data_IF_827083683909
#
_entry.id   IF_827083683909
#
_cell.length_a   1.000
_cell.length_b   1.000
_cell.length_c   1.000
_cell.angle_alpha   90.00
_cell.angle_beta   90.00
_cell.angle_gamma   90.00
#
_symmetry.space_group_name_H-M   'P 1'
#
loop_
_entity.id
_entity.type
_entity.pdbx_description
1 polymer ?
#
# COMPACT_ATOMS: atom_id res chain seq x y z
N UNK A 1 33.67 -22.66 47.80
CA UNK A 1 34.68 -23.28 48.01
C UNK A 1 35.61 -22.58 46.57
N UNK A 2 36.71 -22.17 46.84
CA UNK A 2 37.76 -21.82 46.20
C UNK A 2 38.37 -22.08 44.75
N UNK A 3 38.60 -21.90 43.91
CA UNK A 3 38.60 -22.17 42.76
C UNK A 3 40.05 -20.96 42.26
N UNK A 4 41.14 -21.17 43.62
CA UNK A 4 42.36 -20.59 43.25
C UNK A 4 43.20 -21.21 42.40
N UNK A 5 44.10 -20.53 41.57
CA UNK A 5 45.42 -21.21 40.46
C UNK A 5 44.61 -21.96 39.64
N UNK A 6 44.02 -21.28 38.57
CA UNK A 6 44.03 -21.85 37.13
C UNK A 6 45.37 -20.76 36.48
N UNK A 7 46.70 -22.01 36.05
CA UNK A 7 47.71 -20.97 35.65
C UNK A 7 47.06 -21.12 33.88
N UNK A 8 47.17 -20.22 33.84
CA UNK A 8 46.84 -20.28 31.89
C UNK A 8 47.92 -20.68 31.17
N UNK A 9 47.96 -21.99 30.71
CA UNK A 9 48.67 -22.79 29.83
C UNK A 9 48.80 -21.77 28.50
N UNK A 10 49.68 -20.97 27.40
CA UNK A 10 49.86 -20.15 26.30
C UNK A 10 48.92 -21.16 25.44
N UNK A 11 48.11 -20.80 24.88
CA UNK A 11 47.28 -21.17 23.50
C UNK A 11 48.28 -21.62 22.46
N UNK A 12 48.34 -22.92 21.92
CA UNK A 12 49.91 -23.10 21.00
C UNK A 12 49.83 -22.49 19.82
N UNK A 13 49.28 -21.46 19.51
CA UNK A 13 49.86 -20.84 18.07
C UNK A 13 49.84 -19.03 18.65
N UNK A 14 50.32 -19.33 20.00
CA UNK A 14 50.84 -17.74 20.71
C UNK A 14 52.65 -17.06 19.93
N UNK A 15 53.27 -18.02 19.72
CA UNK A 15 54.74 -17.97 19.48
C UNK A 15 54.73 -17.45 17.77
N UNK A 16 53.78 -17.41 17.28
CA UNK A 16 53.82 -17.29 15.57
C UNK A 16 54.09 -15.50 15.28
N UNK A 17 53.57 -14.86 16.46
CA UNK A 17 53.43 -13.47 16.00
C UNK A 17 53.56 -12.30 17.05
N UNK A 18 55.25 -12.09 16.81
CA UNK A 18 55.93 -10.94 17.91
C UNK A 18 55.61 -9.09 17.59
N UNK A 19 53.89 -9.28 17.74
CA UNK A 19 53.40 -8.32 17.62
C UNK A 19 53.12 -7.93 18.75
N UNK A 20 53.80 -7.15 19.36
CA UNK A 20 53.59 -6.68 20.95
C UNK A 20 52.54 -5.07 20.83
N UNK A 21 50.84 -5.83 21.14
CA UNK A 21 49.78 -4.83 21.35
C UNK A 21 50.53 -3.69 22.05
N UNK A 22 50.29 -2.37 21.63
CA UNK A 22 50.81 -1.33 22.57
C UNK A 22 49.63 -1.00 23.45
N UNK A 23 50.13 -0.32 23.92
CA UNK A 23 48.90 -0.11 25.12
C UNK A 23 47.78 0.85 25.10
N UNK A 24 48.16 1.28 24.48
CA UNK A 24 46.45 2.12 23.57
C UNK A 24 45.74 1.77 22.98
N UNK A 25 45.53 0.31 22.92
CA UNK A 25 44.97 -0.57 22.36
C UNK A 25 44.72 -1.83 23.47
N UNK A 26 45.32 -1.75 24.21
CA UNK A 26 44.54 -2.55 25.56
C UNK A 26 43.77 -1.74 26.20
N UNK A 27 42.54 -2.00 25.77
CA UNK A 27 40.91 -2.17 26.34
C UNK A 27 41.35 -2.57 27.72
N UNK A 28 41.32 -1.98 29.12
CA UNK A 28 41.63 -2.04 30.60
C UNK A 28 40.12 -3.69 30.42
N UNK A 29 40.74 -4.59 30.69
CA UNK A 29 39.56 -5.23 31.06
C UNK A 29 38.18 -4.99 31.31
N UNK A 30 37.34 -4.58 30.90
CA UNK A 30 35.94 -4.25 31.48
C UNK A 30 35.60 -5.29 32.37
N UNK A 31 35.49 -4.92 33.62
CA UNK A 31 35.36 -5.69 34.89
C UNK A 31 34.32 -6.93 34.41
N UNK A 32 34.79 -8.14 34.15
CA UNK A 32 33.71 -8.65 34.03
C UNK A 32 32.35 -9.41 34.89
N UNK A 33 32.29 -8.20 35.93
CA UNK A 33 31.44 -7.75 36.75
C UNK A 33 30.10 -7.52 36.25
N UNK A 34 30.39 -7.55 35.24
CA UNK A 34 29.02 -6.98 34.03
C UNK A 34 28.50 -7.52 33.04
N UNK A 35 29.31 -8.92 33.00
CA UNK A 35 29.23 -10.04 31.77
C UNK A 35 27.56 -10.55 32.07
N UNK A 36 27.69 -10.62 33.28
CA UNK A 36 25.97 -11.35 33.64
C UNK A 36 24.80 -11.04 33.28
N UNK A 37 24.96 -9.14 33.27
CA UNK A 37 24.05 -7.83 32.81
C UNK A 37 24.14 -8.02 31.53
N UNK A 38 24.73 -8.44 30.63
CA UNK A 38 25.19 -8.61 29.24
C UNK A 38 24.12 -10.05 29.09
N UNK A 39 24.29 -11.30 29.74
CA UNK A 39 23.15 -12.30 28.98
C UNK A 39 21.83 -12.48 29.97
N UNK A 40 21.54 -10.73 30.00
CA UNK A 40 19.87 -10.78 30.29
C UNK A 40 19.37 -10.38 29.11
N UNK A 41 18.18 -10.99 29.08
CA UNK A 41 17.69 -11.33 27.42
C UNK A 41 17.44 -9.50 27.43
N UNK A 42 18.06 -9.08 26.64
CA UNK A 42 17.77 -7.75 25.40
C UNK A 42 16.51 -7.58 25.73
N UNK A 43 16.11 -8.92 24.70
CA UNK A 43 14.38 -8.73 24.01
C UNK A 43 14.02 -8.46 25.60
N UNK A 44 13.46 -9.05 26.81
CA UNK A 44 13.06 -9.03 27.88
C UNK A 44 13.16 -7.16 28.28
N UNK A 45 14.13 -6.66 28.62
CA UNK A 45 13.71 -5.29 28.68
C UNK A 45 13.46 -4.35 27.47
N UNK A 46 13.58 -4.88 26.67
CA UNK A 46 12.80 -3.93 25.26
C UNK A 46 11.26 -4.43 25.75
N UNK A 47 10.58 -5.97 25.96
CA UNK A 47 9.71 -5.84 25.99
C UNK A 47 8.56 -5.16 26.98
N UNK A 48 9.47 -5.06 27.78
CA UNK A 48 8.93 -4.05 29.27
C UNK A 48 8.96 -2.71 28.63
N UNK A 49 9.72 -2.14 27.94
CA UNK A 49 9.86 -0.46 27.43
C UNK A 49 8.56 -0.39 26.47
N UNK A 50 8.33 -1.59 26.07
CA UNK A 50 7.58 -1.46 24.75
C UNK A 50 5.95 -1.95 25.20
N UNK A 51 6.02 -2.18 26.40
CA UNK A 51 4.68 -2.72 27.42
C UNK A 51 3.49 -2.16 26.53
N UNK A 52 3.62 -0.84 26.66
CA UNK A 52 2.16 0.32 26.41
C UNK A 52 1.95 -0.18 24.96
N UNK A 53 2.79 -0.23 23.98
CA UNK A 53 2.76 -0.03 22.56
C UNK A 53 2.08 -1.36 22.38
N UNK A 54 2.65 -2.47 22.47
CA UNK A 54 1.49 -4.32 22.50
C UNK A 54 0.83 -4.44 22.97
N UNK A 55 0.44 -3.31 24.61
CA UNK A 55 -1.28 -3.30 25.01
C UNK A 55 -1.98 -2.75 24.16
N UNK A 56 -1.79 -1.41 23.73
CA UNK A 56 -2.63 -1.16 22.73
C UNK A 56 -2.76 -1.98 21.33
N UNK A 57 -2.07 -2.30 20.65
CA UNK A 57 -2.14 -3.26 19.48
C UNK A 57 -3.10 -4.64 20.38
N UNK A 58 -2.73 -5.02 20.69
CA UNK A 58 -3.13 -6.03 21.16
C UNK A 58 -5.03 -6.10 21.82
N UNK A 59 -5.41 -4.78 22.46
CA UNK A 59 -6.87 -4.45 22.17
C UNK A 59 -6.95 -3.93 20.54
N UNK A 60 -5.98 -3.35 20.25
CA UNK A 60 -7.43 -3.44 18.45
C UNK A 60 -7.45 -4.38 17.80
N UNK A 61 -6.11 -5.55 18.09
CA UNK A 61 -6.42 -6.48 17.30
C UNK A 61 -7.88 -7.26 18.16
N UNK A 62 -8.08 -7.52 19.45
CA UNK A 62 -9.10 -7.85 20.02
C UNK A 62 -10.36 -7.48 19.20
N UNK A 63 -10.46 -6.00 19.43
CA UNK A 63 -11.37 -5.15 19.00
C UNK A 63 -11.88 -5.07 17.53
N UNK A 64 -10.99 -5.36 16.61
CA UNK A 64 -11.12 -5.42 15.49
C UNK A 64 -11.30 -6.67 15.06
N UNK A 65 -10.85 -8.53 15.90
CA UNK A 65 -11.84 -9.50 15.83
C UNK A 65 -13.21 -9.56 16.56
N UNK A 66 -13.14 -8.73 17.38
CA UNK A 66 -15.12 -8.71 17.65
C UNK A 66 -15.99 -7.69 16.75
N UNK A 67 -15.20 -6.99 16.03
CA UNK A 67 -16.12 -6.41 15.02
C UNK A 67 -16.38 -7.17 13.52
N UNK A 68 -15.23 -7.82 13.19
CA UNK A 68 -15.30 -9.28 12.09
C UNK A 68 -16.19 -9.96 12.68
N UNK A 69 -16.24 -10.83 13.95
CA UNK A 69 -17.30 -11.69 14.30
C UNK A 69 -18.52 -11.21 13.82
N UNK A 70 -18.89 -10.02 14.60
CA UNK A 70 -19.90 -9.17 14.54
C UNK A 70 -20.11 -8.56 13.05
N UNK A 71 -19.88 -8.48 12.31
CA UNK A 71 -20.20 -8.26 10.66
C UNK A 71 -21.78 -7.81 10.31
N UNK A 72 -22.47 -9.27 10.68
CA UNK A 72 -23.78 -8.91 10.13
C UNK A 72 -24.93 -7.64 10.86
N UNK A 73 -24.65 -7.72 12.01
CA UNK A 73 -24.97 -6.73 13.37
C UNK A 73 -24.26 -5.15 13.20
N UNK A 74 -23.35 -5.10 12.54
CA UNK A 74 -22.35 -3.24 12.54
C UNK A 74 -23.04 -3.14 11.21
N UNK A 75 -23.03 -4.01 10.30
CA UNK A 75 -23.57 -3.33 9.09
C UNK A 75 -25.20 -3.32 8.75
N UNK A 76 -25.97 -3.52 9.79
CA UNK A 76 -26.96 -3.20 9.97
C UNK A 76 -27.38 -1.69 10.40
N UNK A 77 -26.14 -1.52 10.89
CA UNK A 77 -26.64 0.49 11.82
C UNK A 77 -24.91 0.99 11.27
N UNK A 78 -25.86 2.12 9.96
CA UNK A 78 -24.99 3.10 9.60
C UNK A 78 -23.76 3.77 10.26
N UNK A 79 -24.41 4.10 11.33
CA UNK A 79 -23.70 5.52 11.57
C UNK A 79 -22.88 4.40 12.52
N UNK A 80 -23.14 3.90 13.14
CA UNK A 80 -22.10 2.89 14.05
C UNK A 80 -20.75 1.99 13.08
N UNK A 81 -20.84 1.83 12.27
CA UNK A 81 -20.36 1.11 11.36
C UNK A 81 -19.09 2.24 10.33
N UNK A 82 -19.55 3.66 10.19
CA UNK A 82 -18.95 4.58 9.77
C UNK A 82 -18.14 5.24 10.78
N UNK A 83 -18.81 5.49 12.09
CA UNK A 83 -17.94 5.69 13.52
C UNK A 83 -16.65 4.65 13.68
N UNK A 84 -17.21 3.44 13.55
CA UNK A 84 -15.94 2.12 13.63
C UNK A 84 -15.13 2.54 12.70
N UNK A 85 -15.14 2.37 11.53
CA UNK A 85 -14.36 2.71 10.20
C UNK A 85 -13.20 3.98 10.52
N UNK A 86 -14.24 4.73 10.43
CA UNK A 86 -13.44 5.94 10.83
C UNK A 86 -12.28 6.07 11.98
N UNK A 87 -12.95 6.09 13.17
CA UNK A 87 -12.03 5.36 14.52
C UNK A 87 -11.04 4.42 14.15
N UNK A 88 -11.13 3.38 13.81
CA UNK A 88 -10.06 2.41 13.46
C UNK A 88 -8.90 3.22 12.51
N UNK A 89 -9.36 3.91 11.36
CA UNK A 89 -8.69 3.98 10.48
C UNK A 89 -7.54 5.15 10.70
N UNK A 90 -8.36 6.77 11.75
CA UNK A 90 -7.57 7.36 12.16
C UNK A 90 -7.03 7.16 13.28
N UNK A 91 -6.99 5.82 14.67
CA UNK A 91 -6.25 5.33 15.30
C UNK A 91 -5.13 4.26 14.66
N UNK A 92 -5.03 3.58 13.68
CA UNK A 92 -4.44 3.05 12.68
C UNK A 92 -3.11 4.27 12.32
N UNK A 93 -3.79 5.23 11.70
CA UNK A 93 -3.15 6.49 10.87
C UNK A 93 -2.49 7.24 11.58
N UNK A 94 -2.65 7.38 13.38
CA UNK A 94 -2.37 8.02 14.18
C UNK A 94 -1.32 7.51 14.85
N UNK A 95 -1.85 6.65 15.25
CA UNK A 95 -1.15 5.89 16.31
C UNK A 95 -0.04 5.29 15.45
N UNK A 96 -0.06 3.57 14.85
CA UNK A 96 0.93 2.97 14.17
C UNK A 96 1.58 3.99 13.03
N UNK A 97 0.91 4.92 12.35
CA UNK A 97 2.14 5.64 11.59
C UNK A 97 2.50 7.17 12.11
N UNK A 98 2.16 7.58 12.77
CA UNK A 98 2.98 8.65 13.79
C UNK A 98 4.33 7.88 14.96
N UNK A 99 3.45 7.40 15.88
CA UNK A 99 4.28 6.52 17.12
C UNK A 99 5.49 5.36 16.60
N UNK A 100 4.99 4.46 16.16
CA UNK A 100 6.00 3.51 15.67
C UNK A 100 6.79 4.06 14.41
N UNK A 101 6.37 4.89 14.00
CA UNK A 101 7.26 4.91 12.64
C UNK A 101 7.05 3.60 11.74
N UNK A 102 5.97 3.58 11.79
CA UNK A 102 5.25 2.41 10.57
C UNK A 102 5.72 1.51 9.99
N UNK A 103 6.03 0.49 10.80
CA UNK A 103 6.64 -0.72 10.21
C UNK A 103 6.78 -0.81 8.49
N UNK A 104 8.00 -0.71 8.38
CA UNK A 104 8.02 -0.15 6.70
C UNK A 104 7.87 -1.15 5.52
N UNK A 105 7.60 -2.48 5.90
CA UNK A 105 7.16 -3.73 5.80
C UNK A 105 5.50 -3.66 5.16
N UNK A 106 4.61 -2.97 5.77
CA UNK A 106 3.15 -3.27 6.13
C UNK A 106 3.16 -2.30 4.84
N UNK A 107 3.40 -0.79 4.52
CA UNK A 107 3.02 0.52 3.91
C UNK A 107 4.00 0.09 2.34
N UNK A 108 4.62 -0.52 2.38
CA UNK A 108 5.44 -0.62 1.11
C UNK A 108 4.33 -1.75 0.81
N UNK A 109 3.04 -2.69 1.13
CA UNK A 109 2.21 -3.45 0.30
C UNK A 109 1.18 -2.55 0.28
N UNK A 110 0.33 -1.40 0.98
CA UNK A 110 -0.55 -0.61 1.41
C UNK A 110 0.17 0.85 1.23
N UNK A 111 0.12 1.02 -0.14
CA UNK A 111 0.83 2.64 -0.38
C UNK A 111 -0.05 3.79 -0.07
N UNK A 112 0.57 4.17 0.91
CA UNK A 112 -1.01 5.29 1.80
C UNK A 112 -0.72 6.39 1.07
N UNK A 113 -0.01 6.49 0.24
CA UNK A 113 -0.10 8.03 -1.12
C UNK A 113 -1.16 7.39 -2.17
N UNK A 114 -1.50 6.07 -2.48
CA UNK A 114 -2.52 6.01 -3.09
C UNK A 114 -4.07 6.28 -2.51
N UNK A 115 -3.85 5.73 -0.82
CA UNK A 115 -5.02 6.31 -0.25
C UNK A 115 -4.79 7.78 0.09
N UNK A 116 -3.82 8.61 0.43
CA UNK A 116 -4.01 9.80 0.39
C UNK A 116 -4.44 10.71 -1.13
N UNK A 117 -4.23 9.94 -2.77
CA UNK A 117 -4.97 10.58 -3.35
C UNK A 117 -6.71 10.27 -3.50
N UNK A 118 -6.78 9.31 -2.78
CA UNK A 118 -8.24 9.04 -2.95
C UNK A 118 -8.89 9.81 -1.98
N UNK A 119 -8.22 10.50 -0.83
CA UNK A 119 -8.84 11.50 0.15
C UNK A 119 -9.00 12.62 -0.58
N UNK A 120 -7.78 13.30 -1.11
CA UNK A 120 -7.41 14.13 -1.33
C UNK A 120 -8.58 14.42 -2.94
N UNK A 121 -8.74 13.84 -3.69
CA UNK A 121 -10.18 13.63 -4.73
C UNK A 121 -11.37 13.78 -3.87
N UNK A 122 -11.83 12.76 -2.92
CA UNK A 122 -12.96 12.88 -2.47
C UNK A 122 -12.91 14.08 -1.66
N UNK A 123 -12.03 14.95 -0.95
CA UNK A 123 -11.79 16.22 -0.43
C UNK A 123 -12.04 17.28 -1.60
N UNK A 124 -11.55 17.23 -2.57
CA UNK A 124 -11.46 18.51 -3.80
C UNK A 124 -13.35 17.90 -4.77
N UNK A 125 -13.53 16.62 -4.77
CA UNK A 125 -15.43 16.42 -4.85
C UNK A 125 -16.11 17.33 -4.07
N UNK A 126 -16.00 17.34 -2.70
CA UNK A 126 -16.37 17.80 -1.51
C UNK A 126 -16.62 19.32 -1.64
N UNK A 127 -15.25 19.80 -2.26
CA UNK A 127 -15.20 21.25 -2.67
C UNK A 127 -15.96 21.79 -3.97
N UNK A 128 -16.64 21.08 -4.57
CA UNK A 128 -16.92 20.72 -6.24
C UNK A 128 -16.19 20.86 -7.34
N UNK A 129 -15.05 20.33 -7.02
CA UNK A 129 -14.10 19.97 -7.89
C UNK A 129 -14.36 18.87 -8.91
N UNK A 130 -14.92 18.76 -9.91
CA UNK A 130 -14.70 17.97 -10.96
C UNK A 130 -13.91 17.35 -11.75
N UNK A 131 -13.07 15.86 -11.37
CA UNK A 131 -11.89 15.27 -11.80
C UNK A 131 -12.43 15.12 -13.46
N UNK A 132 -11.15 15.72 -14.63
CA UNK A 132 -11.22 16.06 -15.56
C UNK A 132 -11.17 14.36 -15.87
N UNK A 133 -11.78 13.58 -17.01
CA UNK A 133 -12.14 12.95 -17.71
C UNK A 133 -10.54 12.43 -18.68
N UNK A 134 -9.55 11.82 -18.52
CA UNK A 134 -8.51 11.91 -20.20
C UNK A 134 -9.26 11.21 -21.08
N UNK A 135 -9.39 11.69 -22.25
CA UNK A 135 -9.94 11.19 -23.61
C UNK A 135 -9.13 9.82 -23.86
N UNK A 136 -9.52 8.94 -24.75
CA UNK A 136 -9.08 7.34 -24.64
C UNK A 136 -7.80 7.17 -25.06
N UNK A 137 -7.73 8.04 -26.31
CA UNK A 137 -6.31 8.81 -26.96
C UNK A 137 -5.24 8.53 -26.20
N UNK A 138 -5.56 9.93 -25.14
CA UNK A 138 -4.44 10.28 -23.90
C UNK A 138 -4.41 9.43 -22.63
N UNK A 139 -5.28 8.75 -22.34
CA UNK A 139 -4.78 7.62 -21.43
C UNK A 139 -4.15 6.35 -22.32
N UNK A 140 -4.22 6.23 -23.39
CA UNK A 140 -3.74 4.80 -23.78
C UNK A 140 -2.43 5.04 -23.85
N UNK A 141 -1.85 6.34 -24.70
CA UNK A 141 -0.58 6.68 -24.54
C UNK A 141 0.24 7.12 -23.51
N UNK A 142 -0.56 7.26 -22.05
CA UNK A 142 0.37 8.16 -21.00
C UNK A 142 0.33 6.23 -20.37
N UNK A 143 -0.59 5.48 -20.65
CA UNK A 143 -0.46 4.39 -19.55
C UNK A 143 1.02 3.17 -19.76
N UNK A 144 1.55 3.36 -20.74
CA UNK A 144 2.83 2.64 -20.76
C UNK A 144 3.92 3.14 -20.23
N UNK A 145 3.86 4.04 -19.79
CA UNK A 145 4.97 5.28 -19.08
C UNK A 145 5.31 4.63 -17.77
N UNK A 146 4.73 3.94 -16.76
CA UNK A 146 4.85 3.11 -15.74
C UNK A 146 5.60 1.59 -16.20
N UNK A 147 5.56 1.34 -17.23
CA UNK A 147 6.00 -0.05 -17.62
C UNK A 147 7.87 0.79 -18.40
N UNK A 148 7.73 1.54 -18.85
CA UNK A 148 8.91 2.02 -18.51
C UNK A 148 9.68 2.89 -17.67
N UNK A 149 9.37 2.90 -17.13
CA UNK A 149 9.79 3.20 -15.49
C UNK A 149 10.26 1.87 -14.55
N UNK A 150 9.70 0.70 -15.04
CA UNK A 150 9.72 -0.28 -13.64
C UNK A 150 10.69 -0.76 -14.75
N UNK A 151 10.93 -0.71 -16.01
CA UNK A 151 11.85 -1.75 -16.82
C UNK A 151 13.02 -0.61 -16.59
N UNK A 152 12.94 0.70 -16.51
CA UNK A 152 14.14 1.21 -16.06
C UNK A 152 15.15 1.33 -14.81
N UNK A 153 13.71 1.22 -13.77
CA UNK A 153 14.50 0.55 -12.68
C UNK A 153 15.28 -0.49 -12.56
N UNK A 154 14.86 -1.61 -13.22
CA UNK A 154 14.86 -3.00 -13.09
C UNK A 154 16.77 -3.16 -13.96
N UNK A 155 16.20 -1.82 -15.17
CA UNK A 155 18.04 -2.06 -15.59
C UNK A 155 18.91 -1.44 -14.76
N UNK A 156 18.38 -0.70 -14.24
CA UNK A 156 19.32 -0.05 -12.79
C UNK A 156 20.01 -0.79 -11.96
N UNK A 157 18.68 -1.18 -11.54
CA UNK A 157 19.17 -2.58 -10.67
C UNK A 157 20.49 -3.87 -11.28
N UNK A 158 20.48 -4.13 -12.40
CA UNK A 158 21.11 -5.02 -12.85
C UNK A 158 22.68 -3.91 -13.33
N UNK A 159 22.55 -2.90 -13.39
CA UNK A 159 23.77 -2.45 -13.45
C UNK A 159 24.29 -2.04 -12.55
N UNK A 160 23.65 -1.63 -11.34
CA UNK A 160 24.42 -1.11 -9.99
C UNK A 160 22.59 -1.22 -9.09
N UNK A 161 23.01 -1.84 -7.87
CA UNK A 161 21.73 -1.73 -6.65
C UNK A 161 22.07 -0.60 -6.25
N UNK A 162 22.87 0.31 -5.77
CA UNK A 162 23.38 1.80 -5.14
C UNK A 162 22.39 2.55 -6.23
N UNK A 163 22.65 2.81 -7.32
CA UNK A 163 21.66 3.73 -8.33
C UNK A 163 20.19 3.07 -8.49
N UNK A 164 20.06 2.30 -8.15
CA UNK A 164 18.87 1.68 -8.37
C UNK A 164 18.17 2.48 -6.75
N UNK A 165 18.62 1.89 -5.49
CA UNK A 165 18.00 2.24 -4.59
C UNK A 165 18.10 4.02 -4.76
N UNK A 166 18.86 4.96 -5.77
CA UNK A 166 18.45 6.16 -5.28
C UNK A 166 17.39 6.53 -6.17
N UNK A 167 17.11 6.02 -7.62
CA UNK A 167 16.55 5.92 -8.65
C UNK A 167 14.82 5.55 -7.86
N UNK A 168 15.07 4.63 -6.88
CA UNK A 168 13.66 4.14 -6.34
C UNK A 168 13.10 5.27 -5.29
N UNK A 169 13.68 6.07 -4.84
CA UNK A 169 13.37 7.66 -4.89
C UNK A 169 12.32 8.43 -5.44
N UNK A 170 12.10 7.81 -6.85
CA UNK A 170 11.02 8.22 -7.27
C UNK A 170 9.62 7.88 -6.88
N UNK A 171 9.42 7.18 -5.95
CA UNK A 171 8.44 6.69 -4.85
C UNK A 171 8.18 8.16 -3.84
N UNK A 172 7.00 8.93 -3.67
CA UNK A 172 6.92 9.64 -3.29
C UNK A 172 6.52 9.31 -2.02
N UNK A 173 6.18 8.25 -1.49
CA UNK A 173 6.37 7.74 -0.46
C UNK A 173 7.35 7.35 0.65
N UNK A 174 8.22 6.90 0.40
CA UNK A 174 9.71 6.98 1.07
C UNK A 174 10.37 8.16 0.94
N UNK A 175 10.11 9.55 0.53
CA UNK A 175 10.54 10.77 0.15
C UNK A 175 9.61 11.89 0.91
N UNK A 176 8.51 11.84 1.38
CA UNK A 176 7.59 12.85 1.49
C UNK A 176 7.18 12.11 2.90
N UNK A 177 6.93 10.54 3.61
CA UNK A 177 6.35 10.79 4.85
C UNK A 177 7.35 9.71 5.57
N UNK A 178 8.24 9.13 5.30
CA UNK A 178 9.33 8.56 6.01
C UNK A 178 10.63 9.41 6.63
N UNK A 179 10.68 10.49 5.74
CA UNK A 179 12.06 11.09 5.71
C UNK A 179 11.85 12.29 6.31
N UNK A 180 10.25 12.78 6.49
CA UNK A 180 9.89 14.02 7.26
C UNK A 180 10.70 15.63 6.57
N UNK A 181 11.32 16.39 8.14
CA UNK A 181 11.95 17.02 8.38
C UNK A 181 13.12 17.33 7.44
N UNK A 182 13.56 16.00 7.21
CA UNK A 182 15.61 15.92 6.82
C UNK A 182 15.58 15.79 5.34
N UNK A 183 14.49 16.17 4.49
CA UNK A 183 14.89 16.00 3.03
C UNK A 183 14.82 17.72 2.00
N UNK A 184 15.18 17.48 1.81
CA UNK A 184 15.56 18.90 0.40
C UNK A 184 13.81 19.01 -0.10
N UNK A 185 13.85 20.40 0.31
CA UNK A 185 12.28 20.65 -0.40
C UNK A 185 11.83 20.25 -1.69
N UNK A 186 12.58 19.96 -2.57
CA UNK A 186 12.16 19.49 -3.87
C UNK A 186 11.17 18.27 -4.24
N UNK A 187 11.24 16.93 -3.00
CA UNK A 187 10.82 16.29 -2.89
C UNK A 187 9.20 16.67 -2.17
N UNK A 188 8.86 17.33 -1.50
CA UNK A 188 7.56 18.00 -1.13
C UNK A 188 6.72 18.46 -1.73
N UNK A 189 7.69 19.28 -3.12
CA UNK A 189 7.00 19.97 -4.18
C UNK A 189 6.69 18.68 -5.25
N UNK A 190 7.37 17.76 -5.27
CA UNK A 190 7.20 16.43 -6.16
C UNK A 190 6.08 15.85 -5.80
N UNK A 191 5.83 15.79 -4.84
CA UNK A 191 4.69 14.70 -3.96
C UNK A 191 3.76 15.76 -3.80
N UNK A 192 3.46 16.95 -3.92
CA UNK A 192 2.62 18.07 -3.65
C UNK A 192 1.86 18.25 -5.36
N UNK A 193 2.68 17.97 -6.44
CA UNK A 193 2.66 18.12 -7.82
C UNK A 193 1.47 17.52 -7.93
N UNK A 194 2.14 15.71 -7.66
CA UNK A 194 1.62 14.47 -7.90
C UNK A 194 0.21 14.68 -7.39
N UNK A 195 0.10 14.96 -5.67
CA UNK A 195 -1.14 15.21 -5.27
C UNK A 195 -2.43 15.82 -6.18
N UNK A 196 -1.79 17.29 -6.42
CA UNK A 196 -2.35 18.16 -6.93
C UNK A 196 -3.02 17.47 -8.83
N UNK A 197 -1.78 16.86 -9.53
CA UNK A 197 -2.39 16.08 -10.31
C UNK A 197 -3.31 14.95 -10.17
N UNK A 198 -3.50 14.41 -9.13
CA UNK A 198 -4.73 13.64 -8.65
C UNK A 198 -6.16 13.80 -8.21
N UNK A 199 -5.53 15.40 -7.99
CA UNK A 199 -7.44 16.21 -7.86
C UNK A 199 -7.53 16.68 -9.20
N UNK A 200 -7.41 16.67 -9.94
CA UNK A 200 -7.63 16.90 -11.77
C UNK A 200 -7.71 15.68 -12.22
N UNK A 201 -6.57 14.82 -12.06
CA UNK A 201 -7.07 13.27 -12.60
C UNK A 201 -6.67 12.33 -11.53
N UNK A 202 -7.94 11.86 -11.67
CA UNK A 202 -8.47 10.97 -10.42
C UNK A 202 -7.11 9.52 -10.46
N UNK A 203 -6.27 9.57 -9.30
CA UNK A 203 -5.65 8.29 -9.12
C UNK A 203 -4.17 8.39 -10.51
N UNK A 204 -4.12 9.65 -10.60
CA UNK A 204 -2.76 9.96 -12.00
C UNK A 204 -1.25 8.99 -11.57
N UNK A 205 -1.09 9.45 -10.31
CA UNK A 205 0.41 8.86 -9.72
C UNK A 205 -0.08 6.74 -9.88
N UNK A 206 -0.40 6.49 -9.53
CA UNK A 206 -0.62 5.08 -9.06
C UNK A 206 -0.86 4.26 -11.08
N UNK A 207 -1.86 5.37 -11.55
CA UNK A 207 -2.15 4.90 -13.04
C UNK A 207 -1.07 5.00 -14.18
N UNK A 208 -0.55 5.99 -13.76
CA UNK A 208 0.74 6.65 -15.02
C UNK A 208 1.93 6.08 -14.30
N UNK A 209 2.40 6.50 -13.19
CA UNK A 209 3.77 6.42 -12.55
C UNK A 209 4.39 5.30 -11.70
N UNK A 210 3.45 4.82 -11.37
CA UNK A 210 3.99 4.09 -10.14
C UNK A 210 4.56 2.20 -10.58
N UNK A 211 5.61 2.12 -10.83
CA UNK A 211 6.22 1.02 -10.75
C UNK A 211 5.97 -0.28 -10.18
N UNK A 212 5.74 -0.39 -8.76
CA UNK A 212 4.70 -1.61 -8.00
C UNK A 212 3.30 -1.76 -9.04
N UNK A 213 2.96 -0.52 -9.15
CA UNK A 213 1.22 -1.08 -10.07
C UNK A 213 1.57 -1.34 -11.52
N UNK A 214 2.74 -1.32 -11.54
CA UNK A 214 3.09 -1.59 -13.27
C UNK A 214 3.36 -3.38 -12.93
N UNK A 215 4.13 -4.19 -11.82
CA UNK A 215 4.19 -5.02 -11.33
C UNK A 215 3.56 -5.46 -11.09
N UNK A 216 2.11 -5.21 -10.26
CA UNK A 216 0.78 -5.58 -10.21
C UNK A 216 -0.26 -5.87 -11.24
N UNK A 217 0.11 -4.75 -11.91
CA UNK A 217 -0.54 -5.30 -13.47
C UNK A 217 -0.28 -6.31 -14.29
N UNK A 218 0.85 -6.43 -14.49
CA UNK A 218 2.12 -7.81 -14.97
C UNK A 218 1.77 -9.15 -14.44
N UNK A 219 1.25 -9.33 -12.96
CA UNK A 219 0.79 -10.81 -12.13
C UNK A 219 -0.73 -10.01 -12.52
N UNK A 220 -1.43 -9.09 -13.11
CA UNK A 220 -2.73 -9.30 -13.11
C UNK A 220 -3.01 -9.99 -14.58
N UNK A 221 -2.01 -10.43 -15.59
CA UNK A 221 -2.34 -10.94 -16.97
C UNK A 221 -2.86 -12.42 -16.42
N UNK A 222 -2.29 -12.54 -14.96
CA UNK A 222 -2.66 -14.23 -14.62
C UNK A 222 -4.07 -14.35 -14.09
N UNK A 223 -4.78 -13.20 -14.23
CA UNK A 223 -6.18 -13.32 -13.77
C UNK A 223 -6.77 -13.83 -15.25
N UNK A 224 -6.89 -14.25 -15.83
CA UNK A 224 -7.57 -15.04 -17.39
C UNK A 224 -9.23 -15.62 -17.00
N UNK A 225 -8.93 -15.84 -15.84
CA UNK A 225 -10.07 -16.13 -14.98
C UNK A 225 -11.05 -15.39 -15.06
N UNK A 226 -10.99 -14.27 -14.44
CA UNK A 226 -11.95 -13.38 -13.82
C UNK A 226 -12.99 -13.52 -13.81
N UNK A 227 -13.67 -13.60 -13.03
CA UNK A 227 -15.34 -14.24 -12.95
C UNK A 227 -15.82 -12.82 -12.42
N UNK A 228 -15.44 -11.39 -13.83
CA UNK A 228 -16.59 -10.75 -13.94
C UNK A 228 -18.06 -10.92 -14.65
N UNK A 229 -19.59 -11.15 -13.81
CA UNK A 229 -20.64 -11.23 -14.32
C UNK A 229 -20.65 -9.86 -14.90
N UNK A 230 -21.28 -9.47 -16.37
CA UNK A 230 -22.01 -9.09 -17.56
C UNK A 230 -22.98 -8.98 -18.26
N UNK A 231 -23.75 -7.99 -18.53
CA UNK A 231 -25.20 -8.59 -19.23
C UNK A 231 -24.74 -8.21 -20.29
N UNK A 232 -25.48 -9.10 -21.30
CA UNK A 232 -24.99 -8.94 -22.72
C UNK A 232 -25.28 -7.43 -23.80
N UNK A 233 -25.98 -6.51 -22.82
CA UNK A 233 -25.94 -5.25 -23.33
C UNK A 233 -24.92 -4.45 -22.47
N UNK A 234 -24.43 -4.84 -21.92
CA UNK A 234 -22.96 -4.20 -21.22
C UNK A 234 -22.47 -3.77 -22.21
N UNK A 235 -21.64 -2.27 -22.66
CA UNK A 235 -20.53 -2.50 -23.48
C UNK A 235 -21.24 -1.31 -24.47
N UNK A 236 -22.52 -1.85 -25.57
CA UNK A 236 -23.00 -1.85 -26.54
C UNK A 236 -24.75 -1.98 -26.17
N UNK A 237 -25.49 -1.32 -26.18
CA UNK A 237 -25.85 0.28 -26.22
C UNK A 237 -25.25 0.79 -24.78
N UNK A 238 -25.33 -0.31 -23.80
CA UNK A 238 -24.75 0.46 -22.28
C UNK A 238 -23.41 0.61 -22.06
N UNK A 239 -22.91 2.00 -21.92
CA UNK A 239 -21.48 2.49 -21.44
C UNK A 239 -21.35 3.33 -20.30
N UNK A 240 -22.47 2.94 -19.20
CA UNK A 240 -22.53 3.32 -18.14
C UNK A 240 -21.18 3.08 -17.52
N UNK A 241 -20.84 2.06 -17.21
CA UNK A 241 -19.51 1.35 -16.47
C UNK A 241 -17.91 1.98 -17.52
N UNK A 242 -18.22 2.38 -18.68
CA UNK A 242 -16.75 2.84 -19.06
C UNK A 242 -16.69 4.55 -18.67
N UNK A 243 -18.02 5.11 -18.90
CA UNK A 243 -18.14 6.15 -17.93
C UNK A 243 -17.35 5.88 -16.71
N UNK A 244 -18.24 5.64 -15.88
CA UNK A 244 -17.89 5.93 -14.17
C UNK A 244 -17.12 4.81 -13.50
N UNK A 245 -16.06 4.62 -14.57
CA UNK A 245 -14.72 3.69 -14.07
C UNK A 245 -13.70 4.35 -13.59
N UNK A 246 -13.20 4.41 -12.85
CA UNK A 246 -12.39 6.05 -12.01
C UNK A 246 -10.95 5.64 -12.69
N UNK A 247 -10.54 4.38 -13.11
CA UNK A 247 -9.30 3.92 -14.07
C UNK A 247 -9.23 4.17 -15.26
N UNK A 248 -10.79 4.25 -15.62
CA UNK A 248 -10.88 3.78 -16.92
C UNK A 248 -10.49 2.91 -17.77
N UNK A 249 -10.47 1.47 -16.88
CA UNK A 249 -9.94 0.28 -17.37
C UNK A 249 -10.75 -0.36 -18.51
N UNK A 250 -11.83 0.28 -18.87
CA UNK A 250 -12.85 0.00 -20.20
C UNK A 250 -12.75 0.82 -21.19
N UNK A 251 -12.84 -0.18 -22.21
CA UNK A 251 -12.49 0.46 -23.87
C UNK A 251 -14.12 0.94 -24.15
N UNK A 252 -14.32 1.87 -25.14
CA UNK A 252 -15.11 2.68 -25.62
C UNK A 252 -16.23 1.50 -26.41
N UNK A 253 -15.88 0.53 -26.51
CA UNK A 253 -16.31 -0.81 -27.49
C UNK A 253 -16.87 -1.84 -26.16
N UNK A 254 -16.29 -1.68 -25.08
CA UNK A 254 -16.85 -2.15 -23.67
C UNK A 254 -16.15 -3.03 -23.41
N UNK A 255 -14.52 -3.10 -24.06
CA UNK A 255 -13.58 -4.17 -23.83
C UNK A 255 -12.51 -4.07 -22.56
N UNK A 256 -12.61 -5.07 -21.64
CA UNK A 256 -12.19 -4.66 -20.14
C UNK A 256 -10.47 -5.34 -20.24
N UNK A 257 -9.66 -4.23 -20.18
CA UNK A 257 -8.09 -4.25 -19.98
C UNK A 257 -8.15 -4.92 -18.60
N UNK A 258 -8.04 -6.23 -18.57
CA UNK A 258 -7.75 -7.12 -17.18
C UNK A 258 -6.70 -6.36 -16.35
N UNK A 259 -5.50 -6.48 -16.94
CA UNK A 259 -4.10 -5.77 -16.60
C UNK A 259 -4.40 -4.88 -15.68
N UNK A 260 -5.63 -3.51 -15.96
CA UNK A 260 -5.57 -2.32 -14.92
C UNK A 260 -6.85 -2.67 -14.52
N UNK A 261 -7.81 -3.57 -14.07
CA UNK A 261 -8.76 -3.88 -14.00
C UNK A 261 -8.87 -4.05 -12.64
N UNK A 262 -9.72 -3.47 -11.77
CA UNK A 262 -9.66 -4.03 -9.83
C UNK A 262 -10.52 -5.08 -9.91
N UNK A 263 -11.79 -5.51 -10.29
CA UNK A 263 -12.82 -6.28 -10.06
C UNK A 263 -14.09 -5.70 -9.32
N UNK A 264 -14.16 -4.52 -9.55
CA UNK A 264 -14.85 -3.93 -8.42
C UNK A 264 -16.18 -4.14 -8.27
N UNK A 265 -17.02 -4.54 -9.89
CA UNK A 265 -18.67 -4.85 -9.94
C UNK A 265 -19.11 -3.70 -9.18
N UNK A 266 -18.79 -2.93 -8.69
CA UNK A 266 -19.55 -1.75 -7.46
C UNK A 266 -20.81 -0.99 -8.22
N UNK A 267 -20.84 -1.09 -9.64
CA UNK A 267 -21.88 -0.09 -10.26
C UNK A 267 -22.66 -1.30 -11.12
N UNK A 268 -22.38 -2.46 -11.11
CA UNK A 268 -22.90 -3.76 -11.78
C UNK A 268 -23.62 -4.35 -10.57
N UNK A 269 -23.32 -4.27 -9.59
CA UNK A 269 -23.92 -4.57 -8.35
C UNK A 269 -25.43 -4.31 -7.50
N UNK A 270 -24.88 -2.45 -8.16
CA UNK A 270 -26.09 -1.51 -7.48
C UNK A 270 -27.52 -1.40 -8.52
N UNK A 271 -28.63 -1.83 -7.77
CA UNK A 271 -30.09 -2.45 -7.95
C UNK A 271 -30.55 -0.58 -8.46
N UNK A 272 -30.34 0.15 -8.05
CA UNK A 272 -30.46 1.61 -8.71
C UNK A 272 -30.18 1.92 -9.96
N UNK A 273 -28.09 1.49 -9.60
CA UNK A 273 -27.57 2.21 -10.69
C UNK A 273 -27.27 1.42 -12.03
N UNK A 274 -27.27 0.30 -12.03
CA UNK A 274 -26.95 -0.70 -13.03
C UNK A 274 -28.79 -0.74 -14.10
N UNK A 275 -28.98 -0.16 -15.27
CA UNK A 275 -29.73 0.36 -15.77
C UNK A 275 -31.00 -1.41 -16.27
N UNK A 276 -30.01 -2.52 -16.04
CA UNK A 276 -30.40 -4.16 -16.23
C UNK A 276 -31.37 -4.38 -14.88
N UNK A 277 -30.78 -3.73 -13.68
CA UNK A 277 -31.68 -4.11 -12.11
C UNK A 277 -32.74 -3.57 -12.19
N UNK A 278 -32.25 -1.69 -12.51
CA UNK A 278 -33.36 -1.13 -12.10
C UNK A 278 -34.97 -1.37 -13.36
N UNK A 279 -35.51 -1.77 -13.34
CA UNK A 279 -36.65 -1.90 -13.48
C UNK A 279 -37.00 -0.64 -14.37
N UNK A 280 -37.64 -1.04 -15.17
CA UNK A 280 -37.92 0.14 -16.44
C UNK A 280 -39.10 1.54 -16.04
N UNK A 281 -38.43 2.68 -15.43
CA UNK A 281 -38.93 4.02 -15.34
C UNK A 281 -39.71 4.14 -16.65
N UNK A 282 -41.18 4.38 -16.02
CA UNK A 282 -42.25 4.48 -17.32
C UNK A 282 -42.13 3.97 -18.64
N UNK A 283 -43.23 3.00 -19.00
CA UNK A 283 -44.39 3.31 -20.87
C UNK A 283 -43.56 2.21 -21.25
N UNK A 284 -41.91 1.73 -21.03
CA UNK A 284 -41.98 0.53 -22.03
C UNK A 284 -42.16 -0.68 -21.80
N UNK A 285 -42.83 -1.83 -22.51
CA UNK A 285 -43.25 -3.11 -21.79
C UNK A 285 -42.38 -3.84 -21.75
N UNK A 286 -42.56 -4.13 -20.69
CA UNK A 286 -41.60 -5.25 -19.68
C UNK A 286 -41.25 -6.29 -20.33
N UNK A 287 -40.03 -6.18 -20.90
CA UNK A 287 -39.22 -7.35 -21.37
C UNK A 287 -38.78 -8.57 -20.64
N UNK A 288 -39.28 -9.07 -20.94
CA UNK A 288 -39.61 -10.65 -19.71
C UNK A 288 -38.31 -10.98 -19.45
N UNK A 289 -37.70 -10.84 -18.45
CA UNK A 289 -36.48 -11.42 -18.33
C UNK A 289 -34.92 -10.70 -18.68
N UNK A 290 -34.61 -10.82 -16.99
CA UNK A 290 -33.10 -10.11 -16.95
C UNK A 290 -32.34 -10.35 -18.37
N UNK A 291 -31.45 -9.79 -18.74
CA UNK A 291 -30.58 -10.75 -19.68
C UNK A 291 -29.85 -11.16 -19.32
N UNK A 292 -29.63 -12.36 -19.95
CA UNK A 292 -28.74 -13.50 -19.26
C UNK A 292 -27.16 -13.19 -19.31
N UNK A 293 -27.08 -13.27 -17.84
CA UNK A 293 -25.82 -12.92 -17.20
C UNK A 293 -24.17 -13.53 -18.07
N UNK A 294 -23.38 -13.13 -18.61
CA UNK A 294 -22.32 -13.94 -18.92
C UNK A 294 -20.69 -13.36 -18.42
N UNK A 295 -19.59 -14.49 -18.28
CA UNK A 295 -18.97 -14.14 -17.56
C UNK A 295 -17.93 -13.32 -18.95
N UNK A 296 -17.34 -12.16 -18.32
CA UNK A 296 -16.54 -11.39 -19.22
C UNK A 296 -15.67 -12.11 -19.83
N UNK A 297 -15.32 -12.04 -20.91
CA UNK A 297 -14.03 -12.38 -21.78
C UNK A 297 -13.26 -11.45 -22.10
#
# INVERSE_FOLDING_TARGET
MAIRDATIEPAPFADAISYRVPKRYLLARADVAGVDELWKPVWRSTWRAQTVEISILVGALIALTVALLRIPSLVQRSRLHEIFRIGFLLSTLGWVGWSTGAQMTILRWLCPFGALQELTARAARFLGVQPLRLSYASHRWLWPIKYGLLLGLVGLAIYSFEAALGASEIEPFETAIVLGRSRDWPYLVYAGCLLGAGIVVERFYCRFLCPLGAVMALGGRARRLAWLDRHSQCGRPCQLCERRCPVQAIEPDGKINMTECLDCQVLYRDELGCPAHAAPRSGGTPDRGAPPVRKAS
#
